data_IF_939999227442
#
_entry.id   IF_939999227442
#
_cell.length_a   1.000
_cell.length_b   1.000
_cell.length_c   1.000
_cell.angle_alpha   90.00
_cell.angle_beta   90.00
_cell.angle_gamma   90.00
#
_symmetry.space_group_name_H-M   'P 1'
#
loop_
_entity.id
_entity.type
_entity.pdbx_description
1 polymer ?
#
# COMPACT_ATOMS: atom_id res chain seq x y z
N UNK A 1 -4.83 -13.39 -3.38
CA UNK A 1 -4.50 -12.47 -4.16
C UNK A 1 -3.85 -11.31 -3.06
N UNK A 2 -3.10 -9.87 -3.82
CA UNK A 2 -2.56 -9.53 -1.97
C UNK A 2 -2.69 -7.74 -3.07
N UNK A 3 -3.27 -6.66 -2.07
CA UNK A 3 -2.89 -5.45 -2.11
C UNK A 3 -2.36 -4.83 -1.45
N UNK A 4 -1.22 -4.02 -1.70
CA UNK A 4 -0.53 -3.40 -1.16
C UNK A 4 0.06 -1.65 -1.74
N UNK A 5 -1.10 -1.49 -2.90
CA UNK A 5 -0.99 -0.49 -4.08
C UNK A 5 -1.76 0.62 -3.33
N UNK A 6 -3.29 0.61 -3.77
CA UNK A 6 -4.11 1.53 -3.30
C UNK A 6 -5.68 1.21 -3.09
N UNK A 7 -6.22 1.65 -2.21
CA UNK A 7 -7.58 0.62 -1.57
C UNK A 7 -8.72 0.46 -2.97
N UNK A 8 -8.62 1.84 -4.12
CA UNK A 8 -9.65 1.92 -5.12
C UNK A 8 -9.04 1.09 -6.23
N UNK A 9 -7.95 0.12 -6.11
CA UNK A 9 -7.56 -0.64 -6.67
C UNK A 9 -8.82 -2.35 -7.27
N UNK A 10 -9.04 -2.43 -5.50
CA UNK A 10 -10.14 -3.60 -5.33
C UNK A 10 -11.27 -3.13 -4.91
N UNK A 11 -12.79 -3.58 -4.98
CA UNK A 11 -13.92 -3.39 -4.81
C UNK A 11 -13.93 -4.59 -4.21
N UNK A 12 -14.19 -3.82 -2.96
CA UNK A 12 -14.53 -4.35 -1.77
C UNK A 12 -15.82 -5.29 -1.95
N UNK A 13 -16.57 -5.12 -2.22
CA UNK A 13 -18.16 -6.10 -2.20
C UNK A 13 -17.60 -6.84 -2.92
N UNK A 14 -16.89 -7.12 -4.27
CA UNK A 14 -16.35 -8.19 -4.89
C UNK A 14 -15.15 -9.14 -4.57
N UNK A 15 -14.46 -8.27 -3.59
CA UNK A 15 -13.36 -9.14 -2.25
C UNK A 15 -14.24 -10.18 -1.56
N UNK A 16 -14.57 -9.66 -0.98
CA UNK A 16 -15.69 -10.32 -0.13
C UNK A 16 -16.60 -11.34 -0.93
N UNK A 17 -17.19 -11.05 -2.23
CA UNK A 17 -17.64 -12.35 -2.62
C UNK A 17 -17.00 -13.46 -3.29
N UNK A 18 -15.85 -12.91 -3.50
CA UNK A 18 -14.58 -13.86 -3.94
C UNK A 18 -14.42 -14.60 -2.82
N UNK A 19 -13.95 -13.84 -2.00
CA UNK A 19 -13.36 -14.81 -0.79
C UNK A 19 -14.40 -15.68 0.22
N UNK A 20 -15.87 -15.25 -0.21
CA UNK A 20 -17.14 -16.03 0.73
C UNK A 20 -17.16 -17.31 -0.09
N UNK A 21 -17.17 -17.17 -1.26
CA UNK A 21 -17.74 -18.12 -2.22
C UNK A 21 -16.54 -19.24 -2.72
N UNK A 22 -15.24 -18.87 -2.72
CA UNK A 22 -14.13 -19.76 -2.90
C UNK A 22 -13.69 -19.73 -3.71
N UNK A 23 -14.20 -18.44 -4.87
CA UNK A 23 -13.07 -17.60 -5.44
C UNK A 23 -11.92 -17.67 -6.12
N UNK A 24 -11.17 -16.92 -4.31
CA UNK A 24 -10.23 -17.04 -3.80
C UNK A 24 -10.47 -17.48 -2.63
N UNK A 25 -8.94 -18.10 -2.55
CA UNK A 25 -8.43 -19.17 -0.80
C UNK A 25 -8.13 -18.15 -0.24
N UNK A 26 -7.72 -17.01 -1.01
CA UNK A 26 -7.14 -16.06 0.46
C UNK A 26 -6.86 -14.73 -0.10
N UNK A 27 -6.95 -13.91 0.39
CA UNK A 27 -6.23 -12.68 0.41
C UNK A 27 -5.67 -11.60 1.34
N UNK A 28 -4.63 -10.53 1.37
CA UNK A 28 -4.25 -9.52 1.91
C UNK A 28 -3.88 -8.28 1.73
N UNK A 29 -4.75 -7.63 2.60
CA UNK A 29 -4.76 -5.97 1.66
C UNK A 29 -4.40 -5.18 3.11
N UNK A 30 -2.96 -4.29 2.56
CA UNK A 30 -2.67 -3.37 3.61
C UNK A 30 -3.01 -1.73 3.46
N UNK A 31 -4.47 -1.68 2.50
CA UNK A 31 -4.58 -0.42 1.95
C UNK A 31 -6.23 -0.88 1.84
N UNK A 32 -7.07 -0.14 2.29
CA UNK A 32 -8.56 -0.78 1.75
C UNK A 32 -9.58 1.17 1.63
N UNK A 33 -10.74 1.04 1.10
CA UNK A 33 -11.24 2.54 0.74
C UNK A 33 -12.50 2.03 1.36
N UNK A 34 -13.53 3.00 2.61
CA UNK A 34 -12.50 3.90 2.93
C UNK A 34 -10.92 3.19 4.03
N UNK A 35 -10.44 4.30 4.65
CA UNK A 35 -9.39 3.60 5.12
C UNK A 35 -9.22 4.61 6.41
N UNK A 36 -9.12 3.75 7.56
CA UNK A 36 -9.10 2.53 7.95
C UNK A 36 -10.66 1.70 7.58
N UNK A 37 -11.28 1.04 6.89
CA UNK A 37 -12.50 -0.18 6.98
C UNK A 37 -13.46 0.28 7.92
N UNK A 38 -14.21 0.46 7.47
CA UNK A 38 -15.90 0.94 8.52
C UNK A 38 -15.65 -0.13 9.23
N UNK A 39 -16.50 0.09 10.73
CA UNK A 39 -16.26 -0.79 11.55
C UNK A 39 -17.12 -1.74 11.56
N UNK A 40 -18.44 -1.93 10.84
CA UNK A 40 -18.95 -2.44 10.45
C UNK A 40 -18.43 -3.47 8.35
N UNK A 41 -17.32 -3.28 8.75
CA UNK A 41 -17.17 -4.05 7.30
C UNK A 41 -17.19 -5.28 7.30
N UNK A 42 -17.89 -5.90 6.34
CA UNK A 42 -17.95 -7.17 5.92
C UNK A 42 -16.09 -7.94 6.07
N UNK A 43 -15.46 -6.98 5.89
CA UNK A 43 -13.98 -7.48 5.33
C UNK A 43 -13.50 -8.25 7.21
N UNK A 44 -13.59 -7.61 8.41
CA UNK A 44 -13.56 -8.15 9.79
C UNK A 44 -13.67 -9.25 10.01
N UNK A 45 -14.63 -10.11 9.15
CA UNK A 45 -15.27 -11.48 9.90
C UNK A 45 -14.82 -12.70 8.97
N UNK A 46 -14.04 -12.10 7.65
CA UNK A 46 -13.62 -13.13 6.50
C UNK A 46 -12.52 -14.17 7.08
N UNK A 47 -12.28 -15.06 7.53
CA UNK A 47 -10.87 -15.81 8.16
C UNK A 47 -10.05 -16.23 7.20
N UNK A 48 -10.18 -16.29 6.07
CA UNK A 48 -8.97 -16.16 4.69
C UNK A 48 -8.70 -14.51 4.32
N UNK A 49 -8.68 -13.59 4.91
CA UNK A 49 -8.32 -12.48 4.84
C UNK A 49 -7.39 -11.74 5.42
N UNK A 50 -6.16 -11.25 5.01
CA UNK A 50 -5.17 -11.04 6.49
C UNK A 50 -5.26 -9.06 5.96
N UNK A 51 -5.64 -8.49 6.84
CA UNK A 51 -5.42 -6.57 6.25
C UNK A 51 -4.42 -6.67 7.47
N UNK A 52 -3.65 -5.45 7.23
CA UNK A 52 -2.65 -4.63 7.71
C UNK A 52 -2.78 -3.22 7.40
N UNK A 53 -1.99 -2.49 8.76
CA UNK A 53 -2.81 -1.31 9.09
C UNK A 53 -1.67 0.13 8.14
N UNK A 54 -1.51 -0.09 6.63
CA UNK A 54 -1.12 0.49 5.65
C UNK A 54 0.38 0.75 6.18
N UNK A 55 1.20 -0.50 6.40
CA UNK A 55 2.39 -0.74 6.76
C UNK A 55 3.53 -1.34 5.73
N UNK A 56 3.15 -1.83 4.28
CA UNK A 56 3.62 -2.71 3.99
C UNK A 56 4.86 -1.88 3.19
N UNK A 57 4.93 -0.65 2.98
CA UNK A 57 6.20 0.31 2.65
C UNK A 57 7.02 0.31 4.07
N UNK A 58 6.74 0.16 5.24
CA UNK A 58 7.55 0.63 6.07
C UNK A 58 8.83 -0.28 6.12
N UNK A 59 10.01 0.35 6.38
CA UNK A 59 11.23 -0.56 6.54
C UNK A 59 11.80 0.37 8.36
N UNK A 60 12.59 -0.81 8.79
CA UNK A 60 13.53 -0.19 9.57
C UNK A 60 14.67 1.08 9.11
N UNK A 61 14.64 1.09 8.11
CA UNK A 61 15.71 2.19 7.49
C UNK A 61 15.02 3.34 6.30
N UNK A 62 13.51 3.05 6.51
CA UNK A 62 12.86 4.09 5.79
C UNK A 62 13.10 5.41 5.91
N UNK A 63 13.03 6.19 6.95
CA UNK A 63 13.58 7.04 7.01
C UNK A 63 14.79 8.03 7.39
N UNK A 64 15.54 7.00 7.41
CA UNK A 64 17.02 7.12 6.96
C UNK A 64 17.06 6.87 4.86
N UNK A 65 16.43 5.93 4.17
CA UNK A 65 16.54 5.99 2.79
C UNK A 65 16.03 7.27 2.00
N UNK A 66 14.89 7.80 2.69
CA UNK A 66 13.84 9.44 2.43
C UNK A 66 15.35 10.13 2.69
N UNK A 67 15.59 10.20 3.82
CA UNK A 67 16.62 11.56 4.24
C UNK A 67 18.18 11.02 2.96
N UNK A 68 18.24 10.17 3.11
CA UNK A 68 19.45 9.95 1.54
C UNK A 68 18.86 10.28 0.44
N UNK A 69 18.10 9.96 -0.09
CA UNK A 69 17.37 10.51 -1.36
C UNK A 69 16.97 11.59 -1.34
N UNK A 70 16.63 12.47 -0.23
CA UNK A 70 16.42 14.13 -0.37
C UNK A 70 17.55 14.59 -0.37
N UNK A 71 18.78 14.41 0.34
CA UNK A 71 19.75 15.08 0.22
C UNK A 71 20.83 14.75 -0.71
N UNK A 72 20.67 13.35 -1.19
CA UNK A 72 21.38 13.69 -3.06
C UNK A 72 20.25 14.77 -4.10
N UNK A 73 19.24 14.30 -3.82
CA UNK A 73 18.47 15.25 -4.69
C UNK A 73 18.91 16.62 -4.98
N UNK A 74 19.21 16.91 -3.64
CA UNK A 74 19.34 18.62 -3.36
C UNK A 74 20.24 19.02 -3.38
N UNK A 75 21.80 17.99 -3.56
CA UNK A 75 22.61 18.11 -4.19
C UNK A 75 23.11 17.95 -6.02
N UNK A 76 22.22 17.32 -6.00
CA UNK A 76 21.93 17.14 -7.94
C UNK A 76 20.76 18.89 -8.36
N UNK A 77 20.24 18.87 -7.64
CA UNK A 77 19.64 20.22 -7.83
C UNK A 77 20.62 21.31 -7.57
N UNK A 78 21.10 21.77 -6.71
CA UNK A 78 22.20 22.75 -6.27
C UNK A 78 23.42 22.96 -7.44
N UNK A 79 23.64 21.61 -8.05
CA UNK A 79 24.41 21.28 -9.30
C UNK A 79 24.10 21.87 -10.37
N UNK A 80 22.49 21.67 -10.74
CA UNK A 80 21.99 22.14 -12.10
C UNK A 80 21.46 21.02 -12.88
N UNK A 81 22.02 19.81 -11.78
CA UNK A 81 21.87 18.33 -12.86
C UNK A 81 20.07 18.22 -13.34
N UNK A 82 20.04 17.83 -14.58
CA UNK A 82 18.71 17.89 -15.36
C UNK A 82 17.88 16.30 -14.35
N UNK A 83 18.50 15.56 -13.93
CA UNK A 83 17.78 14.26 -13.61
C UNK A 83 17.79 14.36 -11.87
N UNK A 84 16.89 13.69 -11.53
CA UNK A 84 17.11 13.19 -9.65
C UNK A 84 16.75 11.86 -9.77
N UNK A 85 17.10 11.48 -8.42
CA UNK A 85 17.17 9.79 -8.69
C UNK A 85 15.06 9.74 -7.75
N UNK A 86 14.86 8.71 -8.36
CA UNK A 86 13.04 8.73 -8.28
C UNK A 86 12.53 9.18 -9.08
N UNK A 87 12.98 10.41 -10.33
CA UNK A 87 11.71 10.83 -10.42
C UNK A 87 11.36 10.22 -11.60
N UNK A 88 9.94 10.37 -11.33
CA UNK A 88 8.65 9.73 -11.85
C UNK A 88 8.22 10.38 -13.30
N UNK A 89 8.55 11.58 -13.62
CA UNK A 89 8.52 13.02 -14.44
C UNK A 89 9.19 13.23 -14.96
#
# INVERSE_FOLDING_TARGET
MVNCARGPCVVEADLVAALREGRLWGAAVDITDPEPPAADSPLWGLPNLLITPHTAGETRKYEANVIEILRENLDRLWRGDATLRNQVV
#
